data_IF_196120903158
#
_entry.id   IF_196120903158
#
_cell.length_a   1.000
_cell.length_b   1.000
_cell.length_c   1.000
_cell.angle_alpha   90.00
_cell.angle_beta   90.00
_cell.angle_gamma   90.00
#
_symmetry.space_group_name_H-M   'P 1'
#
loop_
_entity.id
_entity.type
_entity.pdbx_description
1 polymer ?
#
# COMPACT_ATOMS: atom_id res chain seq x y z
N UNK A 1 -18.29 58.40 -73.22
CA UNK A 1 -16.87 58.81 -73.99
C UNK A 1 -16.26 57.83 -73.30
N UNK A 2 -16.01 57.17 -74.42
CA UNK A 2 -14.47 55.87 -74.10
C UNK A 2 -14.10 55.29 -74.06
N UNK A 3 -14.72 53.86 -74.24
CA UNK A 3 -13.81 52.64 -74.23
C UNK A 3 -11.93 52.41 -73.79
N UNK A 4 -12.01 51.47 -73.30
CA UNK A 4 -11.12 50.58 -73.49
C UNK A 4 -10.81 49.63 -72.90
N UNK A 5 -11.45 48.00 -73.62
CA UNK A 5 -10.72 46.81 -73.55
C UNK A 5 -9.27 46.40 -73.03
N UNK A 6 -8.69 45.80 -72.47
CA UNK A 6 -7.44 45.02 -72.42
C UNK A 6 -7.33 43.54 -72.08
N UNK A 7 -6.95 42.73 -72.93
CA UNK A 7 -7.34 41.09 -72.39
C UNK A 7 -6.27 40.65 -71.54
N UNK A 8 -7.19 39.54 -71.11
CA UNK A 8 -6.94 38.50 -69.89
C UNK A 8 -5.53 37.67 -70.33
N UNK A 9 -4.72 37.59 -69.08
CA UNK A 9 -4.17 36.48 -68.53
C UNK A 9 -4.40 35.22 -67.41
N UNK A 10 -4.71 34.12 -68.41
CA UNK A 10 -5.28 32.82 -67.54
C UNK A 10 -3.71 32.57 -67.15
N UNK A 11 -4.04 32.65 -65.50
CA UNK A 11 -2.49 31.65 -64.94
C UNK A 11 -3.09 30.54 -64.35
N UNK A 12 -2.61 29.34 -64.66
CA UNK A 12 -2.84 28.06 -64.86
C UNK A 12 -2.52 27.55 -62.94
N UNK A 13 -3.51 27.17 -62.28
CA UNK A 13 -3.82 26.84 -60.81
C UNK A 13 -3.04 24.96 -61.03
N UNK A 14 -2.16 25.73 -60.19
CA UNK A 14 -1.09 24.37 -59.78
C UNK A 14 -1.96 23.84 -58.92
N UNK A 15 -2.25 22.75 -58.43
CA UNK A 15 -2.85 21.73 -57.40
C UNK A 15 -1.77 21.60 -56.67
N UNK A 16 -1.28 21.85 -55.29
CA UNK A 16 -0.02 21.19 -54.79
C UNK A 16 -1.07 20.31 -53.71
N UNK A 17 -1.04 19.24 -54.16
CA UNK A 17 -1.54 17.99 -53.44
C UNK A 17 -1.05 17.97 -51.96
N UNK A 18 -1.06 18.19 -51.09
CA UNK A 18 -0.67 18.23 -49.41
C UNK A 18 -0.67 16.97 -49.59
N UNK A 19 0.61 15.58 -49.32
CA UNK A 19 0.25 14.77 -48.77
C UNK A 19 0.34 14.48 -47.28
N UNK A 20 -0.62 15.07 -46.65
CA UNK A 20 -0.25 14.47 -44.69
C UNK A 20 0.06 12.70 -45.17
N UNK A 21 1.22 13.17 -44.15
CA UNK A 21 1.72 11.25 -43.81
C UNK A 21 1.34 11.17 -42.41
N UNK A 22 0.35 10.62 -42.60
CA UNK A 22 -0.42 10.55 -40.84
C UNK A 22 0.81 9.11 -40.29
N UNK A 23 1.69 9.52 -39.58
CA UNK A 23 2.25 9.03 -38.55
C UNK A 23 1.67 8.57 -37.43
N UNK A 24 1.22 7.00 -37.76
CA UNK A 24 0.83 6.19 -36.83
C UNK A 24 1.83 6.23 -35.44
N UNK A 25 1.54 6.80 -34.56
CA UNK A 25 2.54 6.30 -32.97
C UNK A 25 1.60 5.32 -32.71
N UNK A 26 2.72 4.01 -32.54
CA UNK A 26 2.23 2.74 -31.89
C UNK A 26 2.55 2.96 -30.58
N UNK A 27 1.52 3.57 -29.56
CA UNK A 27 1.76 3.22 -28.28
C UNK A 27 2.18 2.43 -28.02
N UNK A 28 3.44 1.87 -27.57
CA UNK A 28 3.81 0.22 -26.80
C UNK A 28 3.24 0.24 -25.61
N UNK A 29 1.71 -0.47 -25.64
CA UNK A 29 1.29 -0.56 -24.37
C UNK A 29 2.49 -2.14 -23.50
N UNK A 30 2.84 -1.35 -22.55
CA UNK A 30 3.93 -1.74 -22.02
C UNK A 30 2.88 -3.28 -21.25
N UNK A 31 2.59 -4.26 -21.38
CA UNK A 31 2.46 -5.74 -20.76
C UNK A 31 2.99 -5.65 -19.99
N UNK A 32 2.99 -5.48 -19.04
CA UNK A 32 3.09 -5.69 -17.38
C UNK A 32 2.56 -7.26 -17.50
N UNK A 33 3.38 -7.96 -17.29
CA UNK A 33 2.93 -9.42 -17.20
C UNK A 33 2.46 -9.06 -15.55
N UNK A 34 0.94 -10.10 -15.48
CA UNK A 34 1.05 -9.74 -14.04
C UNK A 34 1.93 -10.64 -13.29
N UNK A 35 1.99 -9.50 -12.11
CA UNK A 35 2.86 -10.36 -11.09
C UNK A 35 2.16 -11.37 -10.37
N UNK A 36 2.60 -12.32 -10.71
CA UNK A 36 1.93 -13.80 -9.87
C UNK A 36 1.64 -13.32 -8.40
N UNK A 37 0.51 -13.24 -7.67
CA UNK A 37 0.61 -12.76 -6.31
C UNK A 37 1.08 -14.11 -5.57
N UNK A 38 2.18 -13.50 -4.71
CA UNK A 38 2.77 -14.18 -3.76
C UNK A 38 2.97 -13.75 -2.47
N UNK A 39 2.60 -14.25 -1.72
CA UNK A 39 2.26 -14.31 -0.50
C UNK A 39 3.96 -13.48 -0.05
N UNK A 40 3.25 -12.86 1.24
CA UNK A 40 5.02 -12.00 1.81
C UNK A 40 4.52 -12.20 3.25
N UNK A 41 5.29 -12.05 4.06
CA UNK A 41 5.02 -12.67 5.72
C UNK A 41 5.67 -11.89 6.19
N UNK A 42 5.51 -10.93 7.19
CA UNK A 42 6.13 -10.25 8.09
C UNK A 42 5.74 -10.72 9.47
N UNK A 43 6.76 -10.52 10.42
CA UNK A 43 6.50 -10.77 11.78
C UNK A 43 7.10 -9.59 13.03
N UNK A 44 5.77 -9.15 13.25
CA UNK A 44 5.55 -7.74 13.86
C UNK A 44 5.69 -8.03 15.48
N UNK A 45 7.57 -7.48 16.00
CA UNK A 45 7.16 -7.77 17.60
C UNK A 45 7.07 -6.52 17.89
N UNK A 46 6.89 -6.66 19.13
CA UNK A 46 6.34 -5.71 20.28
C UNK A 46 7.13 -5.87 21.35
N UNK A 47 7.94 -5.09 22.46
CA UNK A 47 8.44 -4.93 23.66
C UNK A 47 7.93 -4.05 24.30
N UNK A 48 7.20 -4.10 25.63
CA UNK A 48 6.34 -3.20 25.87
C UNK A 48 7.34 -2.61 27.50
N UNK A 49 7.15 -1.79 28.18
CA UNK A 49 7.37 -1.56 29.44
C UNK A 49 7.06 -2.46 30.09
N UNK A 50 7.82 -2.38 31.25
CA UNK A 50 7.71 -3.86 32.12
C UNK A 50 5.99 -3.77 32.69
N UNK A 51 5.31 -4.78 33.35
CA UNK A 51 4.10 -4.86 33.80
C UNK A 51 2.73 -4.44 32.48
N UNK A 52 3.22 -3.40 31.51
CA UNK A 52 2.30 -3.12 30.68
C UNK A 52 2.03 -4.12 29.27
N UNK A 53 2.59 -5.16 29.10
CA UNK A 53 2.40 -6.03 28.50
C UNK A 53 1.08 -6.21 27.57
N UNK A 54 0.20 -6.92 28.76
CA UNK A 54 -1.43 -6.96 28.46
C UNK A 54 -2.41 -5.60 28.53
N UNK A 55 -1.99 -4.95 28.77
CA UNK A 55 -2.56 -3.23 28.13
C UNK A 55 -2.15 -3.26 27.04
N UNK A 56 -0.67 -2.82 26.38
CA UNK A 56 -0.36 -2.99 25.18
C UNK A 56 -1.36 -3.85 23.91
N UNK A 57 -1.38 -5.04 24.74
CA UNK A 57 -2.53 -6.32 23.65
C UNK A 57 -4.19 -5.97 23.29
N UNK A 58 -4.17 -4.89 24.77
CA UNK A 58 -5.72 -4.83 24.92
C UNK A 58 -5.61 -3.84 23.70
N UNK A 59 -4.97 -2.62 23.83
CA UNK A 59 -5.47 -1.28 22.93
C UNK A 59 -5.13 -2.09 21.71
N UNK A 60 -4.33 -2.44 21.39
CA UNK A 60 -4.14 -3.27 19.87
C UNK A 60 -5.11 -3.97 19.84
N UNK A 61 -5.61 -4.94 20.49
CA UNK A 61 -6.99 -5.57 20.14
C UNK A 61 -8.08 -4.74 19.73
N UNK A 62 -7.81 -3.71 20.30
CA UNK A 62 -9.56 -2.26 20.42
C UNK A 62 -9.20 -1.92 19.28
N UNK A 63 -8.17 -1.37 19.25
CA UNK A 63 -7.74 0.04 18.05
C UNK A 63 -6.99 -0.43 16.79
N UNK A 64 -6.17 -1.71 16.62
CA UNK A 64 -5.50 -1.57 15.81
C UNK A 64 -5.34 -2.68 14.76
N UNK A 65 -5.97 -3.92 15.37
CA UNK A 65 -6.77 -5.10 15.10
C UNK A 65 -8.01 -4.75 14.12
N UNK A 66 -8.87 -4.08 14.61
CA UNK A 66 -10.00 -3.91 13.22
C UNK A 66 -9.58 -2.93 12.09
N UNK A 67 -8.38 -2.73 11.96
CA UNK A 67 -8.01 -2.06 10.47
C UNK A 67 -7.20 -3.37 9.74
N UNK A 68 -6.75 -3.96 10.90
CA UNK A 68 -6.04 -5.11 9.86
C UNK A 68 -6.94 -6.25 9.63
N UNK A 69 -8.35 -6.56 10.65
CA UNK A 69 -9.57 -7.40 10.11
C UNK A 69 -9.73 -6.93 9.06
N UNK A 70 -9.84 -5.30 8.50
CA UNK A 70 -11.16 -4.51 7.53
C UNK A 70 -9.67 -4.88 6.26
N UNK A 71 -8.68 -4.81 5.92
CA UNK A 71 -7.66 -5.61 5.34
C UNK A 71 -7.70 -7.09 4.89
N UNK A 72 -7.75 -7.43 5.69
CA UNK A 72 -8.57 -9.25 5.39
C UNK A 72 -9.44 -9.21 4.70
N UNK A 73 -10.88 -8.40 4.67
CA UNK A 73 -11.96 -8.57 4.02
C UNK A 73 -12.04 -7.73 2.92
N UNK A 74 -10.78 -7.10 2.62
CA UNK A 74 -10.71 -6.25 1.26
C UNK A 74 -9.78 -6.86 0.37
N UNK A 75 -9.33 -8.37 0.93
CA UNK A 75 -8.34 -9.23 0.50
C UNK A 75 -6.86 -8.77 0.23
N UNK A 76 -6.65 -7.76 0.75
CA UNK A 76 -5.37 -7.44 1.19
C UNK A 76 -4.14 -8.09 2.34
N UNK A 77 -4.74 -8.60 2.87
CA UNK A 77 -4.13 -9.03 3.79
C UNK A 77 -4.88 -11.15 3.84
N UNK A 78 -3.94 -12.07 3.60
CA UNK A 78 -4.72 -13.39 3.98
C UNK A 78 -4.91 -14.01 5.28
N UNK A 79 -4.11 -13.17 6.22
CA UNK A 79 -4.29 -13.29 7.59
C UNK A 79 -3.34 -12.59 8.64
N UNK A 80 -3.76 -13.31 9.78
CA UNK A 80 -3.38 -11.99 10.86
C UNK A 80 -3.37 -13.16 11.86
N UNK A 81 -1.92 -13.03 12.64
CA UNK A 81 -1.85 -13.68 14.17
C UNK A 81 -1.26 -13.67 15.56
N UNK A 82 -1.45 -13.70 15.94
CA UNK A 82 -0.73 -12.95 17.39
C UNK A 82 -0.59 -14.06 18.39
N UNK A 83 0.63 -13.52 18.89
CA UNK A 83 1.43 -14.73 19.57
C UNK A 83 2.07 -13.87 20.79
N UNK A 84 1.85 -14.19 22.17
CA UNK A 84 2.76 -14.10 23.44
C UNK A 84 3.72 -15.06 23.71
N UNK A 85 5.00 -14.63 23.93
CA UNK A 85 5.65 -15.80 25.05
C UNK A 85 5.25 -16.44 26.21
N UNK A 86 5.56 -18.22 26.12
CA UNK A 86 5.16 -18.74 27.36
C UNK A 86 5.92 -18.56 28.57
N UNK A 87 7.08 -17.80 28.59
CA UNK A 87 7.95 -18.31 29.64
C UNK A 87 8.86 -16.70 29.24
N UNK A 88 9.24 -16.32 30.10
CA UNK A 88 10.39 -14.52 30.44
C UNK A 88 11.06 -15.18 29.45
N UNK A 89 11.62 -14.25 29.05
CA UNK A 89 13.61 -14.09 28.19
C UNK A 89 14.14 -13.20 29.46
N UNK A 90 15.42 -13.00 28.88
CA UNK A 90 16.13 -11.49 29.36
C UNK A 90 15.64 -10.49 28.65
N UNK A 91 16.29 -9.11 29.71
CA UNK A 91 15.74 -7.95 29.49
C UNK A 91 15.98 -7.63 27.45
N UNK A 92 17.25 -8.45 27.17
CA UNK A 92 17.83 -8.09 26.10
C UNK A 92 17.14 -8.63 24.58
N UNK A 93 16.98 -9.92 24.80
CA UNK A 93 16.07 -11.15 24.42
C UNK A 93 14.65 -11.09 24.30
N UNK A 94 14.09 -10.05 25.12
CA UNK A 94 12.77 -10.52 25.36
C UNK A 94 11.58 -9.73 24.46
N UNK A 95 10.82 -10.30 23.93
CA UNK A 95 9.79 -9.49 23.22
C UNK A 95 8.24 -10.03 23.90
N UNK A 96 6.93 -9.01 24.11
CA UNK A 96 6.15 -9.25 24.85
C UNK A 96 5.04 -9.94 24.01
N UNK A 97 5.01 -9.18 23.06
CA UNK A 97 3.57 -9.59 21.69
C UNK A 97 4.24 -9.80 20.08
N UNK A 98 3.90 -10.19 19.32
CA UNK A 98 4.33 -10.70 17.92
C UNK A 98 2.89 -10.63 17.59
N UNK A 99 2.90 -9.72 16.46
CA UNK A 99 1.87 -10.11 15.10
C UNK A 99 2.38 -10.95 13.87
N UNK A 100 1.79 -11.71 13.00
CA UNK A 100 2.41 -12.29 11.90
C UNK A 100 1.27 -11.83 11.32
N UNK A 101 1.58 -11.31 9.83
CA UNK A 101 0.89 -10.76 8.70
C UNK A 101 1.52 -11.68 7.91
N UNK A 102 0.35 -12.08 6.88
CA UNK A 102 0.67 -12.83 5.63
C UNK A 102 -0.22 -11.71 4.85
N UNK A 103 0.40 -11.01 3.74
CA UNK A 103 -0.15 -10.08 3.11
C UNK A 103 -0.06 -10.99 1.51
N UNK A 104 -1.06 -10.59 1.05
CA UNK A 104 -1.43 -10.83 -0.26
C UNK A 104 -0.07 -11.09 -1.60
N UNK A 105 0.68 -9.75 -1.09
CA UNK A 105 2.04 -9.86 -1.97
C UNK A 105 2.90 -8.20 -1.39
N UNK A 106 3.96 -8.12 -1.93
CA UNK A 106 4.69 -7.11 -1.16
C UNK A 106 4.57 -5.95 -1.42
N UNK A 107 3.64 -5.48 -2.96
CA UNK A 107 3.44 -4.27 -3.20
C UNK A 107 2.26 -3.78 -2.20
N UNK A 108 1.52 -4.40 -1.79
CA UNK A 108 0.23 -4.02 -0.20
C UNK A 108 0.74 -3.43 0.53
N UNK A 109 2.17 -3.63 0.94
CA UNK A 109 2.67 -2.89 2.22
C UNK A 109 2.68 -1.26 1.79
N UNK A 110 3.12 -0.63 0.88
CA UNK A 110 3.46 0.66 0.49
C UNK A 110 2.90 1.06 -1.06
N UNK A 111 1.50 0.51 -0.76
CA UNK A 111 0.72 0.92 -1.98
C UNK A 111 0.12 2.23 -1.73
N UNK A 112 -0.23 3.04 -1.00
CA UNK A 112 -0.52 3.81 -0.08
C UNK A 112 -2.05 3.95 0.07
N UNK A 113 -2.43 2.72 0.65
CA UNK A 113 -3.74 2.54 1.35
C UNK A 113 -4.09 3.90 1.92
N UNK A 114 -5.22 4.18 1.92
CA UNK A 114 -5.48 4.96 3.38
C UNK A 114 -5.99 4.55 4.72
N UNK A 115 -5.42 4.23 5.51
CA UNK A 115 -5.59 3.40 6.43
C UNK A 115 -6.24 4.84 7.89
N UNK A 116 -5.84 6.11 7.65
CA UNK A 116 -6.46 6.85 8.40
C UNK A 116 -7.79 7.18 8.11
N UNK A 117 -8.20 7.29 6.62
CA UNK A 117 -9.61 7.13 6.29
C UNK A 117 -10.38 5.94 6.98
N UNK A 118 -9.25 5.09 7.07
CA UNK A 118 -10.17 3.66 7.64
C UNK A 118 -10.53 4.20 9.36
N UNK A 119 -9.60 4.42 9.81
CA UNK A 119 -9.75 4.38 11.25
C UNK A 119 -11.01 5.40 11.27
N UNK A 120 -11.17 6.75 10.84
CA UNK A 120 -11.76 7.59 11.09
C UNK A 120 -13.54 7.03 10.71
N UNK A 121 -13.29 5.77 9.80
CA UNK A 121 -14.92 5.06 9.69
C UNK A 121 -15.15 4.25 10.86
N UNK A 122 -13.88 3.28 11.27
CA UNK A 122 -14.27 2.34 12.37
C UNK A 122 -14.41 3.13 13.78
N UNK A 123 -14.28 4.22 13.65
CA UNK A 123 -13.70 4.64 14.98
C UNK A 123 -14.40 6.02 15.25
N UNK A 124 -15.36 6.23 15.33
CA UNK A 124 -16.66 7.64 14.84
C UNK A 124 -15.77 8.99 16.23
N UNK A 125 -15.36 7.86 17.46
CA UNK A 125 -15.06 8.77 18.30
C UNK A 125 -13.30 8.85 18.70
N UNK A 126 -13.06 9.91 17.19
CA UNK A 126 -11.43 10.09 17.19
C UNK A 126 -10.60 10.46 18.20
N UNK A 127 -11.21 11.19 19.23
CA UNK A 127 -10.55 11.91 19.95
C UNK A 127 -10.22 11.15 21.14
N UNK A 128 -10.68 9.85 21.92
CA UNK A 128 -10.63 8.58 22.38
C UNK A 128 -9.59 7.79 21.69
N UNK A 129 -9.73 7.53 20.20
CA UNK A 129 -9.08 6.56 19.35
C UNK A 129 -7.77 7.16 19.77
N UNK A 130 -6.99 8.43 19.10
CA UNK A 130 -6.36 8.89 19.13
C UNK A 130 -5.10 8.84 20.67
N UNK A 131 -6.09 8.96 21.35
CA UNK A 131 -5.49 9.43 23.06
C UNK A 131 -5.05 7.60 23.49
N UNK A 132 -5.62 6.56 22.76
CA UNK A 132 -5.56 5.34 23.32
C UNK A 132 -4.30 4.84 22.10
N UNK A 133 -4.30 5.43 21.14
CA UNK A 133 -3.23 4.68 19.97
C UNK A 133 -2.23 5.57 20.88
N UNK A 134 -1.75 6.96 21.37
CA UNK A 134 -0.82 7.47 21.83
C UNK A 134 -0.29 6.45 22.76
N UNK A 135 -1.17 6.15 23.81
CA UNK A 135 -0.66 5.18 25.28
C UNK A 135 -0.33 4.05 24.70
N UNK A 136 -1.08 3.62 23.76
CA UNK A 136 0.13 2.16 23.22
C UNK A 136 1.49 2.63 22.33
N UNK A 137 1.75 3.66 22.16
CA UNK A 137 3.12 4.21 21.82
C UNK A 137 4.02 4.03 23.13
N UNK A 138 3.18 5.30 24.13
CA UNK A 138 3.68 5.30 25.02
C UNK A 138 4.97 4.37 25.56
N UNK A 139 3.90 2.80 26.05
CA UNK A 139 4.20 1.98 26.71
C UNK A 139 4.89 1.07 25.98
N UNK A 140 5.73 1.58 24.67
CA UNK A 140 6.38 0.76 23.84
C UNK A 140 8.09 0.63 24.41
N UNK A 141 8.88 -0.08 24.55
CA UNK A 141 10.10 0.22 24.77
C UNK A 141 11.41 -0.25 23.28
N UNK A 142 10.43 -0.86 22.55
CA UNK A 142 10.87 -1.69 21.24
C UNK A 142 9.93 -2.22 20.11
N UNK A 143 9.89 -1.65 18.97
CA UNK A 143 9.30 -2.14 18.29
C UNK A 143 9.54 -2.74 16.53
N UNK A 144 9.94 -4.18 16.00
CA UNK A 144 10.59 -4.52 14.84
C UNK A 144 9.85 -5.11 13.99
N UNK A 145 10.32 -4.95 12.55
CA UNK A 145 9.32 -5.96 11.81
C UNK A 145 10.65 -6.76 10.93
N UNK A 146 9.73 -8.17 11.15
CA UNK A 146 10.84 -8.86 10.47
C UNK A 146 10.19 -9.58 9.48
N UNK A 147 10.36 -9.32 8.13
CA UNK A 147 10.36 -10.19 6.79
C UNK A 147 10.71 -11.39 7.07
N UNK A 148 10.05 -12.68 6.09
CA UNK A 148 10.53 -14.22 6.78
C UNK A 148 10.52 -14.57 5.30
N UNK A 149 10.57 -15.54 5.18
CA UNK A 149 10.95 -16.47 3.94
C UNK A 149 11.23 -18.10 4.78
N UNK A 150 10.29 -18.61 3.90
CA UNK A 150 10.61 -20.16 4.31
C UNK A 150 11.79 -20.68 3.39
N UNK A 151 12.49 -21.55 4.15
CA UNK A 151 13.65 -22.15 3.75
C UNK A 151 13.06 -23.86 3.56
N UNK A 152 14.06 -24.65 2.46
CA UNK A 152 13.39 -25.77 1.76
C UNK A 152 14.54 -26.95 2.14
N UNK A 153 13.96 -27.62 3.52
CA UNK A 153 15.03 -28.05 4.20
C UNK A 153 15.34 -29.56 3.59
N UNK A 154 14.43 -30.22 2.88
CA UNK A 154 14.76 -31.80 1.76
C UNK A 154 15.65 -31.24 0.26
N UNK A 155 16.50 -30.69 0.54
CA UNK A 155 17.11 -30.92 -0.68
C UNK A 155 18.57 -30.89 -0.68
#
# INVERSE_FOLDING_TARGET
NISRSLPGLAAPFESLLFMVTVHSIALAQSTQTPVKDKPFVVEYYYKAQWGHADEFIQLFKKNHYPLLKKEVELGRILSVTGTKPRYHATEDGRWDYRVTIVWKNVQLIDDGFDEENLARQLFPDQVNYKKEEQRRFEILVGHWDVPIVNVELDR
#
